data_IF_273866884341
#
_entry.id   IF_273866884341
#
_cell.length_a   1.000
_cell.length_b   1.000
_cell.length_c   1.000
_cell.angle_alpha   90.00
_cell.angle_beta   90.00
_cell.angle_gamma   90.00
#
_symmetry.space_group_name_H-M   'P 1'
#
loop_
_entity.id
_entity.type
_entity.pdbx_description
1 polymer ?
#
# COMPACT_ATOMS: atom_id res chain seq x y z
N UNK A 1 -1.77 -18.79 -3.92
CA UNK A 1 -3.15 -18.44 -4.80
C UNK A 1 -4.46 -19.06 -5.00
N UNK A 2 -4.21 -20.50 -5.24
CA UNK A 2 -5.63 -21.42 -4.85
C UNK A 2 -6.09 -21.13 -3.80
N UNK A 3 -5.31 -21.35 -2.37
CA UNK A 3 -5.93 -21.29 -1.28
C UNK A 3 -6.78 -20.15 -0.61
N UNK A 4 -6.01 -18.83 -1.23
CA UNK A 4 -6.86 -17.17 -1.08
C UNK A 4 -7.47 -17.37 -1.69
N UNK A 5 -8.03 -18.14 -3.05
CA UNK A 5 -9.45 -18.04 -3.20
C UNK A 5 -10.35 -18.62 -3.08
N UNK A 6 -9.69 -19.94 -2.47
CA UNK A 6 -10.70 -20.77 -1.72
C UNK A 6 -11.92 -19.84 -0.45
N UNK A 7 -10.38 -19.27 0.63
CA UNK A 7 -10.99 -18.39 1.06
C UNK A 7 -11.94 -17.33 0.77
N UNK A 8 -11.59 -16.64 -0.17
CA UNK A 8 -12.21 -15.32 0.33
C UNK A 8 -14.11 -15.98 -0.32
N UNK A 9 -14.07 -16.91 -1.28
CA UNK A 9 -15.10 -17.33 -1.37
C UNK A 9 -15.54 -18.01 -0.48
N UNK A 10 -15.09 -18.18 0.79
CA UNK A 10 -15.93 -18.70 1.67
C UNK A 10 -16.39 -17.61 2.62
N UNK A 11 -16.23 -16.79 2.24
CA UNK A 11 -16.25 -15.21 3.18
C UNK A 11 -17.95 -14.32 2.94
N UNK A 12 -19.06 -15.16 3.16
CA UNK A 12 -20.15 -14.29 3.15
C UNK A 12 -20.17 -12.71 3.83
N UNK A 13 -20.18 -11.83 3.49
CA UNK A 13 -20.92 -11.30 2.10
C UNK A 13 -20.46 -10.74 1.29
N UNK A 14 -18.92 -10.86 1.42
CA UNK A 14 -17.82 -10.15 0.73
C UNK A 14 -17.50 -10.77 -0.90
N UNK A 15 -18.04 -11.68 -1.38
CA UNK A 15 -17.83 -12.31 -2.82
C UNK A 15 -17.84 -11.48 -3.94
N UNK A 16 -18.89 -10.60 -3.77
CA UNK A 16 -18.33 -9.46 -4.88
C UNK A 16 -17.83 -8.27 -5.03
N UNK A 17 -16.98 -8.24 -3.48
CA UNK A 17 -16.66 -6.98 -3.34
C UNK A 17 -14.65 -7.21 -3.32
N UNK A 18 -14.50 -8.63 -3.43
CA UNK A 18 -12.92 -9.12 -3.56
C UNK A 18 -12.42 -9.58 -4.74
N UNK A 19 -11.92 -8.89 -5.06
CA UNK A 19 -11.01 -9.46 -6.65
C UNK A 19 -9.44 -9.78 -6.29
N UNK A 20 -8.96 -11.11 -6.42
CA UNK A 20 -7.49 -11.31 -6.90
C UNK A 20 -7.13 -11.48 -8.40
N UNK A 21 -6.16 -10.86 -8.14
CA UNK A 21 -4.84 -10.16 -9.24
C UNK A 21 -3.68 -10.90 -9.19
N UNK A 22 -3.97 -12.01 -10.16
CA UNK A 22 -2.14 -12.95 -10.09
C UNK A 22 -1.20 -12.05 -11.44
N UNK A 23 -0.33 -11.72 -10.32
CA UNK A 23 0.51 -10.35 -11.63
C UNK A 23 2.09 -10.29 -10.98
N UNK A 24 2.46 -9.34 -11.24
CA UNK A 24 3.79 -8.99 -10.67
C UNK A 24 3.05 -7.09 -10.07
N UNK A 25 2.81 -6.99 -9.23
CA UNK A 25 2.88 -5.82 -8.59
C UNK A 25 3.05 -4.41 -9.78
N UNK A 26 4.58 -4.75 -10.04
CA UNK A 26 5.19 -3.05 -11.27
C UNK A 26 4.46 -3.03 -12.33
N UNK A 27 3.51 -4.35 -12.20
CA UNK A 27 3.04 -4.33 -13.80
C UNK A 27 1.34 -3.75 -13.76
N UNK A 28 0.91 -4.38 -12.52
CA UNK A 28 -0.66 -4.10 -12.46
C UNK A 28 -0.79 -2.44 -12.43
N UNK A 29 -1.96 -2.23 -12.67
CA UNK A 29 -2.54 -0.72 -12.44
C UNK A 29 -2.95 -0.58 -11.09
N UNK A 30 -2.88 0.29 -10.32
CA UNK A 30 -3.45 0.80 -9.13
C UNK A 30 -3.59 2.10 -9.12
N UNK A 31 -4.18 2.73 -9.72
CA UNK A 31 -4.73 4.15 -10.07
C UNK A 31 -6.15 4.23 -9.58
N UNK A 32 -7.10 3.18 -9.59
CA UNK A 32 -8.63 3.10 -8.80
C UNK A 32 -8.31 3.27 -7.63
N UNK A 33 -7.28 2.93 -6.68
CA UNK A 33 -6.77 2.72 -5.31
C UNK A 33 -6.98 3.87 -4.38
N UNK A 34 -8.47 4.00 -3.50
CA UNK A 34 -8.17 5.17 -2.57
C UNK A 34 -7.12 4.75 -1.56
N UNK A 35 -7.00 3.56 -1.24
CA UNK A 35 -6.23 3.05 -0.02
C UNK A 35 -5.30 2.31 -0.14
N UNK A 36 -4.14 2.01 -0.23
CA UNK A 36 -3.33 0.95 -0.28
C UNK A 36 -2.77 0.02 1.25
N UNK A 37 -2.50 -0.69 1.14
CA UNK A 37 -1.66 -1.70 2.08
C UNK A 37 -0.45 -2.53 1.62
N UNK A 38 0.40 -2.30 2.26
CA UNK A 38 1.94 -2.67 1.51
C UNK A 38 2.38 -3.44 2.81
N UNK A 39 3.06 -4.82 2.87
CA UNK A 39 3.92 -5.46 3.80
C UNK A 39 4.58 -5.76 3.06
N UNK A 40 5.56 -4.82 2.95
CA UNK A 40 7.15 -5.77 1.81
C UNK A 40 8.55 -4.88 2.50
N UNK A 41 9.27 -6.06 2.02
CA UNK A 41 10.66 -5.62 2.73
C UNK A 41 11.25 -4.12 2.01
N UNK A 42 12.34 -3.60 2.48
CA UNK A 42 12.89 -2.36 1.66
C UNK A 42 13.01 -2.58 0.59
N UNK A 43 13.72 -3.51 -0.19
CA UNK A 43 14.24 -3.40 -1.17
C UNK A 43 12.49 -3.99 -1.74
N UNK A 44 11.66 -4.17 -1.89
CA UNK A 44 10.60 -4.72 -2.78
C UNK A 44 10.11 -3.06 -2.32
N UNK A 45 9.49 -2.42 -1.12
CA UNK A 45 9.19 -0.65 -0.92
C UNK A 45 9.94 -0.01 -2.32
N UNK A 46 11.31 0.02 -1.97
CA UNK A 46 12.23 0.62 -3.46
C UNK A 46 11.72 0.26 -4.66
N UNK A 47 11.69 -0.86 -5.18
CA UNK A 47 11.04 -1.27 -6.68
C UNK A 47 9.66 -0.52 -6.62
N UNK A 48 8.33 -0.43 -5.99
CA UNK A 48 7.52 0.39 -6.20
C UNK A 48 6.97 1.61 -5.83
N UNK A 49 8.69 2.45 -5.12
CA UNK A 49 8.42 3.43 -4.89
C UNK A 49 7.39 4.78 -5.64
N UNK A 50 8.17 4.58 -7.07
CA UNK A 50 7.61 5.09 -7.92
C UNK A 50 5.64 5.16 -8.40
N UNK A 51 5.71 4.45 -8.48
CA UNK A 51 3.98 3.62 -8.46
C UNK A 51 3.61 4.69 -7.02
N UNK A 52 3.75 3.65 -5.91
CA UNK A 52 3.52 4.74 -5.00
C UNK A 52 3.39 6.28 -4.55
N UNK A 53 4.48 6.73 -5.46
CA UNK A 53 4.56 8.31 -5.31
C UNK A 53 3.39 8.79 -6.72
N UNK A 54 3.26 8.30 -7.18
CA UNK A 54 2.05 8.48 -8.35
C UNK A 54 0.68 8.44 -7.99
N UNK A 55 0.52 7.47 -7.39
CA UNK A 55 -0.56 7.25 -6.45
C UNK A 55 -0.86 8.45 -5.44
N UNK A 56 0.14 8.75 -4.47
CA UNK A 56 0.39 10.01 -3.53
C UNK A 56 -0.19 11.38 -4.67
N UNK A 57 0.39 11.58 -5.61
CA UNK A 57 0.80 13.07 -6.65
C UNK A 57 -0.83 12.94 -7.26
N UNK A 58 -1.24 11.92 -7.76
CA UNK A 58 -2.91 12.08 -8.34
C UNK A 58 -3.95 12.47 -7.10
N UNK A 59 -3.77 12.41 -5.26
CA UNK A 59 -4.31 12.86 -4.38
C UNK A 59 -5.36 11.68 -4.46
N UNK A 60 -5.81 12.05 -3.10
CA UNK A 60 -7.26 10.74 -2.97
C UNK A 60 -6.80 9.65 -2.28
N UNK A 61 -5.70 9.28 -2.57
CA UNK A 61 -5.45 7.62 -1.82
C UNK A 61 -4.57 8.13 -0.54
N UNK A 62 -4.72 7.38 0.37
CA UNK A 62 -3.94 6.82 1.54
C UNK A 62 -3.16 5.51 1.41
N UNK A 63 -1.33 5.71 2.02
CA UNK A 63 -0.80 4.40 1.60
C UNK A 63 -0.26 4.18 3.17
N UNK A 64 -0.81 2.73 3.67
CA UNK A 64 -0.46 2.01 4.52
C UNK A 64 0.93 1.17 4.58
N UNK A 65 2.18 1.44 5.11
CA UNK A 65 3.14 0.26 5.17
C UNK A 65 3.03 -0.16 6.82
N UNK A 66 3.63 -1.44 6.64
CA UNK A 66 3.49 -2.56 7.57
C UNK A 66 5.12 -2.29 7.96
N UNK A 67 5.43 -2.23 9.36
CA UNK A 67 7.13 -2.66 9.94
C UNK A 67 8.04 -1.93 9.27
N UNK A 68 7.98 -1.03 7.67
CA UNK A 68 9.10 -0.82 7.09
C UNK A 68 8.44 0.68 6.27
N UNK A 69 9.18 1.97 6.30
CA UNK A 69 8.71 2.82 5.86
C UNK A 69 9.09 2.49 4.24
N UNK A 70 8.30 3.23 3.49
CA UNK A 70 8.58 4.02 2.56
C UNK A 70 9.78 4.37 2.22
N UNK A 71 10.45 4.26 0.89
CA UNK A 71 11.63 5.33 0.83
C UNK A 71 11.18 6.76 0.20
N UNK A 72 12.26 7.62 0.35
CA UNK A 72 11.74 9.19 0.40
C UNK A 72 10.39 9.80 0.95
N UNK A 73 9.82 8.97 1.35
CA UNK A 73 8.00 9.37 1.87
C UNK A 73 8.30 9.96 3.50
N UNK A 74 7.63 11.11 4.03
CA UNK A 74 7.50 11.32 4.99
C UNK A 74 6.02 10.51 5.96
N UNK A 75 5.94 9.83 6.64
CA UNK A 75 4.93 9.63 7.03
C UNK A 75 3.94 10.59 8.21
N UNK A 76 2.71 10.38 7.55
CA UNK A 76 2.32 11.49 8.24
C UNK A 76 1.67 11.00 10.38
N UNK A 77 1.89 9.75 9.71
CA UNK A 77 1.24 9.31 11.38
C UNK A 77 2.03 7.76 11.38
N UNK A 78 3.15 7.31 12.34
CA UNK A 78 3.28 6.18 12.96
C UNK A 78 2.77 5.65 13.90
N UNK A 79 2.02 4.36 13.94
CA UNK A 79 1.57 3.98 15.26
C UNK A 79 2.72 2.65 15.17
N UNK A 80 2.70 2.31 16.88
CA UNK A 80 3.44 1.22 17.28
C UNK A 80 2.32 0.54 17.68
N UNK A 81 2.56 -1.16 17.67
CA UNK A 81 1.45 -1.79 18.32
C UNK A 81 2.49 -2.34 19.45
N UNK A 82 2.00 -2.24 20.56
CA UNK A 82 2.25 -3.68 22.41
C UNK A 82 3.46 -4.32 21.68
N UNK A 83 3.38 -5.00 20.57
CA UNK A 83 4.02 -6.22 20.00
C UNK A 83 5.77 -5.79 19.08
N UNK A 84 5.33 -3.90 18.89
CA UNK A 84 6.85 -3.51 18.51
C UNK A 84 6.94 -3.58 16.92
N UNK A 85 5.42 -4.06 16.16
CA UNK A 85 5.28 -3.57 14.99
C UNK A 85 4.73 -2.06 14.74
N UNK A 86 5.49 -1.31 13.71
CA UNK A 86 5.10 -0.24 13.32
C UNK A 86 3.92 -0.18 12.20
N UNK A 87 3.35 0.56 12.22
CA UNK A 87 2.27 0.59 10.74
C UNK A 87 2.31 2.23 10.45
N UNK A 88 2.86 2.82 9.23
CA UNK A 88 2.97 4.19 9.08
C UNK A 88 1.73 4.16 8.13
N UNK A 89 1.45 6.10 7.75
CA UNK A 89 0.79 6.22 7.63
C UNK A 89 1.09 7.71 6.08
N UNK A 90 0.54 7.14 5.01
CA UNK A 90 1.84 8.18 3.91
C UNK A 90 -0.21 8.31 3.15
N UNK A 91 -0.13 9.96 3.13
CA UNK A 91 -0.75 10.94 1.88
C UNK A 91 -0.26 11.61 0.80
N UNK A 92 -0.84 12.49 0.30
CA UNK A 92 -0.43 13.65 -0.37
C UNK A 92 0.56 14.54 0.01
N UNK A 93 0.69 14.73 1.39
CA UNK A 93 1.54 16.14 2.30
C UNK A 93 2.63 15.31 2.75
N UNK A 94 2.67 13.31 2.73
CA UNK A 94 4.00 12.66 2.37
C UNK A 94 5.12 13.07 1.74
N UNK A 95 4.60 13.37 0.81
CA UNK A 95 5.50 13.42 -1.02
C UNK A 95 6.65 14.58 -0.57
N UNK A 96 8.23 14.81 -0.55
CA UNK A 96 8.82 15.91 -0.66
C UNK A 96 8.88 16.76 -1.30
N UNK A 97 8.54 17.88 -0.99
CA UNK A 97 8.53 19.67 -1.18
C UNK A 97 9.20 19.09 -2.49
N UNK A 98 9.07 19.07 -3.52
CA UNK A 98 9.90 19.07 -4.72
C UNK A 98 9.82 20.70 -4.85
N UNK A 99 10.85 21.79 -4.03
CA UNK A 99 10.78 22.93 -4.19
C UNK A 99 11.68 23.24 -5.44
N UNK A 100 11.55 23.82 -6.68
CA UNK A 100 11.73 24.69 -7.01
C UNK A 100 10.20 25.42 -8.29
#
# INVERSE_FOLDING_TARGET
>A
YERCLATAKSIPPCKDKISFIHGDVLEVDLSEATCVFVYLVPEGLKQIEGKLHELLRRGGTRIVSYMFSVPNLNPVEVVSTKGGCKVQLYDCTSLPNEGI
#
